data_IF_534911500585
#
_entry.id   IF_534911500585
#
_cell.length_a   1.000
_cell.length_b   1.000
_cell.length_c   1.000
_cell.angle_alpha   90.00
_cell.angle_beta   90.00
_cell.angle_gamma   90.00
#
_symmetry.space_group_name_H-M   'P 1'
#
loop_
_entity.id
_entity.type
_entity.pdbx_description
1 polymer ?
#
# COMPACT_ATOMS: atom_id res chain seq x y z
N UNK A 1 15.91 -15.92 12.78
CA UNK A 1 15.75 -15.55 14.21
C UNK A 1 14.58 -15.82 14.53
N UNK A 2 13.99 -16.52 16.03
CA UNK A 2 12.79 -16.39 16.22
C UNK A 2 12.14 -14.94 16.31
N UNK A 3 10.73 -14.95 16.75
CA UNK A 3 10.34 -13.41 17.22
C UNK A 3 10.65 -13.32 18.59
N UNK A 4 11.04 -13.78 19.32
CA UNK A 4 10.90 -13.13 20.60
C UNK A 4 12.72 -12.90 20.43
N UNK A 5 13.37 -13.26 19.61
CA UNK A 5 15.02 -12.64 19.31
C UNK A 5 14.68 -11.45 18.22
N UNK A 6 13.97 -11.05 17.20
CA UNK A 6 13.36 -10.30 16.49
C UNK A 6 12.90 -9.02 17.40
N UNK A 7 11.85 -9.47 17.92
CA UNK A 7 11.01 -8.25 18.35
C UNK A 7 12.05 -7.24 19.12
N UNK A 8 12.86 -7.54 20.17
CA UNK A 8 13.88 -6.77 20.67
C UNK A 8 14.38 -5.42 19.74
N UNK A 9 14.82 -6.09 18.65
CA UNK A 9 15.59 -5.60 17.61
C UNK A 9 14.64 -4.43 16.85
N UNK A 10 13.09 -4.87 16.53
CA UNK A 10 12.07 -4.20 16.21
C UNK A 10 11.95 -3.26 16.89
N UNK A 11 11.64 -3.58 18.28
CA UNK A 11 11.66 -1.92 19.24
C UNK A 11 13.14 -1.24 19.04
N UNK A 12 14.01 -1.64 18.73
CA UNK A 12 15.28 -0.34 18.97
C UNK A 12 14.70 0.27 17.77
N UNK A 13 14.82 -0.66 16.57
CA UNK A 13 13.93 0.43 15.54
C UNK A 13 12.74 1.46 15.61
N UNK A 14 12.06 0.87 16.12
CA UNK A 14 10.95 1.97 16.54
C UNK A 14 11.30 3.11 17.08
N UNK A 15 12.50 3.41 17.68
CA UNK A 15 12.74 4.49 18.38
C UNK A 15 13.18 5.69 17.44
N UNK A 16 14.04 4.74 15.89
CA UNK A 16 14.11 5.53 14.81
C UNK A 16 13.23 6.21 14.22
N UNK A 17 12.08 5.88 14.86
CA UNK A 17 10.67 6.11 13.62
C UNK A 17 10.95 8.09 14.12
N UNK A 18 10.05 8.29 13.21
CA UNK A 18 9.99 10.60 13.59
C UNK A 18 8.35 10.56 14.42
N UNK A 19 8.49 10.49 15.26
CA UNK A 19 7.33 11.44 16.69
C UNK A 19 6.70 12.59 15.60
N UNK A 20 5.78 12.20 16.32
CA UNK A 20 4.09 13.64 16.07
C UNK A 20 5.06 14.77 16.19
N UNK A 21 5.79 14.92 17.22
CA UNK A 21 6.36 16.40 17.94
C UNK A 21 7.17 16.58 16.43
N UNK A 22 8.05 15.85 15.59
CA UNK A 22 8.94 16.24 14.93
C UNK A 22 8.46 16.63 13.66
N UNK A 23 7.13 15.71 13.34
CA UNK A 23 6.13 16.16 12.01
C UNK A 23 5.45 17.85 12.38
N UNK A 24 4.96 17.65 13.64
CA UNK A 24 4.60 19.45 14.09
C UNK A 24 5.40 20.10 13.89
N UNK A 25 6.60 20.21 14.32
CA UNK A 25 8.00 21.16 13.92
C UNK A 25 8.10 21.07 12.50
N UNK A 26 8.47 20.37 11.44
CA UNK A 26 8.45 20.37 10.25
C UNK A 26 7.23 20.93 9.46
N UNK A 27 5.79 20.59 10.05
CA UNK A 27 4.93 21.44 9.54
C UNK A 27 5.25 22.98 9.55
N UNK A 28 5.74 23.47 10.48
CA UNK A 28 5.96 25.24 11.16
C UNK A 28 7.60 25.55 10.10
N UNK A 29 8.35 25.33 10.10
CA UNK A 29 9.20 25.83 8.96
C UNK A 29 8.76 25.83 7.49
N UNK A 30 9.21 27.18 7.11
CA UNK A 30 8.52 27.69 5.66
C UNK A 30 9.45 27.03 4.56
N UNK A 31 10.42 26.72 5.20
CA UNK A 31 11.09 26.62 3.80
C UNK A 31 11.50 24.61 4.11
N UNK A 32 12.14 23.72 2.54
CA UNK A 32 12.40 22.82 2.53
C UNK A 32 14.01 22.85 3.16
N UNK A 33 14.64 23.80 2.98
CA UNK A 33 16.15 23.40 3.80
C UNK A 33 15.76 23.23 5.18
N UNK A 34 14.09 23.96 6.09
CA UNK A 34 14.43 24.23 7.38
C UNK A 34 13.88 22.58 7.87
N UNK A 35 13.23 22.22 6.71
CA UNK A 35 12.90 20.66 6.88
C UNK A 35 14.16 19.85 7.11
N UNK A 36 14.82 19.97 6.12
CA UNK A 36 16.20 19.43 5.91
C UNK A 36 17.23 19.45 7.14
N UNK A 37 16.83 20.13 8.26
CA UNK A 37 17.98 21.10 9.14
C UNK A 37 17.31 19.64 10.38
N UNK A 38 15.94 19.91 10.14
CA UNK A 38 15.32 18.62 11.29
C UNK A 38 15.37 17.27 10.59
N UNK A 39 15.46 16.95 9.97
CA UNK A 39 15.75 15.35 9.12
C UNK A 39 17.21 15.45 9.55
N UNK A 40 17.86 16.62 9.69
CA UNK A 40 19.81 15.94 10.02
C UNK A 40 19.57 15.68 11.84
N UNK A 41 18.64 15.42 12.68
CA UNK A 41 18.93 14.67 13.80
C UNK A 41 17.61 13.52 13.66
N UNK A 42 17.60 12.89 12.52
CA UNK A 42 17.00 11.53 11.93
C UNK A 42 18.05 10.40 11.84
N UNK A 43 17.61 9.30 11.00
CA UNK A 43 18.04 8.68 10.31
C UNK A 43 18.38 8.28 9.14
N UNK A 44 17.22 9.95 8.63
CA UNK A 44 17.17 10.72 7.22
C UNK A 44 18.67 11.40 6.87
N UNK A 45 19.71 11.81 8.28
CA UNK A 45 20.91 12.34 8.28
C UNK A 45 21.56 12.48 7.23
N UNK A 46 22.22 11.37 6.88
CA UNK A 46 23.02 11.22 5.33
C UNK A 46 22.74 11.38 4.28
N UNK A 47 21.17 11.20 3.90
CA UNK A 47 20.52 11.59 2.71
C UNK A 47 20.41 12.90 2.69
N UNK A 48 20.68 13.86 3.72
CA UNK A 48 20.36 15.42 3.76
C UNK A 48 21.71 16.19 3.32
N UNK A 49 21.47 16.46 2.00
CA UNK A 49 22.91 17.70 1.27
C UNK A 49 21.84 18.56 0.71
N UNK A 50 22.72 19.79 0.48
CA UNK A 50 22.24 20.94 -0.78
C UNK A 50 21.70 20.10 -1.96
N UNK A 51 20.39 20.57 -2.30
CA UNK A 51 19.66 19.83 -3.27
C UNK A 51 18.65 18.54 -2.87
N UNK A 52 18.75 17.63 -1.69
CA UNK A 52 18.44 16.62 -1.24
C UNK A 52 16.75 16.71 -1.91
N UNK A 53 16.39 17.64 -1.72
CA UNK A 53 14.93 17.75 -2.21
C UNK A 53 14.57 17.44 -4.11
N UNK A 54 15.55 17.50 -4.84
CA UNK A 54 15.20 16.59 -5.95
C UNK A 54 15.95 14.98 -5.51
N UNK A 55 16.64 14.61 -5.19
CA UNK A 55 17.15 13.16 -4.76
C UNK A 55 15.97 12.73 -3.87
N UNK A 56 15.23 12.98 -3.03
CA UNK A 56 14.84 12.92 -1.83
C UNK A 56 13.98 11.34 -1.80
N UNK A 57 12.72 11.19 -3.09
CA UNK A 57 12.48 10.26 -3.64
C UNK A 57 12.70 8.78 -3.45
N UNK A 58 14.43 9.21 -4.12
CA UNK A 58 15.58 7.93 -4.64
C UNK A 58 16.02 7.30 -3.22
N UNK A 59 16.27 8.42 -2.17
CA UNK A 59 16.82 8.37 -0.81
C UNK A 59 15.95 7.82 -0.30
N UNK A 60 14.57 8.02 -0.24
CA UNK A 60 13.50 7.36 0.41
C UNK A 60 13.51 5.67 -0.03
N UNK A 61 13.82 5.35 -1.19
CA UNK A 61 13.82 4.05 -1.79
C UNK A 61 14.68 3.15 -1.06
N UNK A 62 16.20 3.91 -0.98
CA UNK A 62 17.66 3.30 -0.67
C UNK A 62 17.37 2.79 0.68
N UNK A 63 16.93 4.21 1.49
CA UNK A 63 16.34 3.63 2.93
C UNK A 63 14.86 2.39 3.15
N UNK A 64 14.27 2.42 2.46
CA UNK A 64 13.28 1.32 2.36
C UNK A 64 14.07 -0.32 1.63
N UNK A 65 14.84 -0.03 0.58
CA UNK A 65 15.12 -1.04 0.26
C UNK A 65 15.98 -1.59 1.34
N UNK A 66 17.31 -1.10 1.74
CA UNK A 66 18.02 -1.65 2.98
C UNK A 66 16.94 -2.11 4.34
N UNK A 67 15.98 -1.52 4.47
CA UNK A 67 15.24 -2.01 6.24
C UNK A 67 14.37 -3.66 5.41
N UNK A 68 13.76 -3.24 4.16
CA UNK A 68 13.43 -4.65 3.77
C UNK A 68 14.05 -5.78 3.22
N UNK A 69 15.46 -5.25 2.94
CA UNK A 69 16.23 -7.12 2.89
C UNK A 69 16.63 -7.54 4.38
N UNK A 70 17.19 -6.51 5.12
CA UNK A 70 17.31 -6.46 7.02
C UNK A 70 16.22 -7.20 7.29
N UNK A 71 15.37 -6.81 7.07
CA UNK A 71 13.64 -8.01 7.78
C UNK A 71 13.61 -9.19 6.84
N UNK A 72 13.67 -9.18 5.68
CA UNK A 72 13.35 -10.43 5.38
C UNK A 72 14.68 -11.56 5.79
N UNK A 73 16.15 -11.10 5.90
CA UNK A 73 17.11 -12.07 6.51
C UNK A 73 16.83 -12.21 7.84
N UNK A 74 16.04 -11.39 8.19
CA UNK A 74 15.93 -11.41 9.92
C UNK A 74 14.87 -11.90 10.15
N UNK A 75 13.72 -11.96 9.64
CA UNK A 75 12.11 -12.42 9.73
C UNK A 75 12.39 -13.83 9.92
N UNK A 76 11.87 -14.85 10.89
CA UNK A 76 11.68 -16.09 11.02
C UNK A 76 10.45 -16.66 9.72
N UNK A 77 9.51 -15.57 9.37
CA UNK A 77 8.59 -16.14 8.47
C UNK A 77 8.85 -14.94 7.49
N UNK A 78 9.75 -14.80 6.88
CA UNK A 78 9.83 -14.21 5.22
C UNK A 78 8.57 -13.59 4.67
N UNK A 79 7.83 -14.87 4.80
CA UNK A 79 6.24 -14.06 4.12
C UNK A 79 5.55 -13.37 4.65
N UNK A 80 5.85 -12.78 6.15
CA UNK A 80 4.98 -11.73 6.56
C UNK A 80 5.66 -10.55 6.09
N UNK A 81 7.16 -10.42 6.14
CA UNK A 81 7.35 -9.20 4.88
C UNK A 81 6.76 -8.95 3.95
N UNK A 82 6.97 -10.14 2.88
CA UNK A 82 6.54 -9.96 2.01
C UNK A 82 4.89 -10.07 1.93
N UNK A 83 4.17 -10.08 2.80
CA UNK A 83 2.89 -9.47 2.70
C UNK A 83 2.77 -7.96 2.66
N UNK A 84 3.34 -7.60 3.38
CA UNK A 84 3.72 -5.83 3.10
C UNK A 84 4.20 -5.27 2.22
N UNK A 85 5.31 -6.07 1.22
CA UNK A 85 6.13 -5.37 0.51
C UNK A 85 5.40 -6.54 -1.09
N UNK A 86 4.68 -7.16 -1.33
CA UNK A 86 3.93 -7.86 -2.32
C UNK A 86 3.44 -6.26 -3.22
N UNK A 87 2.62 -5.28 -2.59
CA UNK A 87 2.13 -4.25 -3.03
C UNK A 87 3.30 -3.83 -4.59
N UNK A 88 4.81 -3.51 -3.82
CA UNK A 88 6.14 -3.62 -5.02
C UNK A 88 5.92 -4.65 -5.83
N UNK A 89 5.98 -6.20 -5.70
CA UNK A 89 6.01 -7.07 -6.27
C UNK A 89 4.88 -6.95 -7.40
N UNK A 90 3.69 -6.58 -7.49
CA UNK A 90 2.43 -6.23 -8.48
C UNK A 90 2.60 -5.17 -8.96
N UNK A 91 3.48 -4.22 -8.56
CA UNK A 91 3.64 -3.21 -9.50
C UNK A 91 4.59 -3.35 -10.25
N UNK A 92 5.61 -3.81 -9.96
CA UNK A 92 6.90 -4.36 -10.77
C UNK A 92 6.21 -5.28 -11.90
N UNK A 93 5.33 -6.39 -11.52
CA UNK A 93 5.08 -7.12 -12.53
C UNK A 93 4.08 -5.93 -13.58
N UNK A 94 3.25 -5.14 -13.32
CA UNK A 94 1.97 -4.51 -13.97
C UNK A 94 3.61 -3.54 -15.06
N UNK A 95 4.72 -3.12 -14.48
CA UNK A 95 5.60 -2.05 -15.09
C UNK A 95 6.59 -2.90 -16.28
N UNK A 96 6.71 -3.68 -15.72
CA UNK A 96 7.35 -4.64 -16.44
C UNK A 96 7.11 -5.67 -17.59
N UNK A 97 5.80 -6.29 -17.35
CA UNK A 97 4.59 -6.53 -18.41
C UNK A 97 4.55 -5.28 -19.75
N UNK A 98 4.28 -4.26 -18.58
CA UNK A 98 3.87 -3.51 -19.99
C UNK A 98 5.02 -2.90 -20.72
N UNK A 99 6.52 -3.27 -19.92
CA UNK A 99 7.30 -3.09 -21.04
C UNK A 99 7.93 -3.74 -21.92
N UNK A 100 7.48 -4.97 -21.37
CA UNK A 100 7.52 -5.98 -22.66
C UNK A 100 6.52 -5.89 -23.82
N UNK A 101 5.24 -5.79 -23.46
CA UNK A 101 4.44 -5.87 -24.77
C UNK A 101 4.42 -4.26 -25.26
N UNK A 102 5.12 -3.86 -25.29
CA UNK A 102 5.42 -1.68 -25.11
C UNK A 102 6.81 -1.88 -26.24
N UNK A 103 7.58 -2.84 -25.79
CA UNK A 103 9.22 -2.78 -26.07
C UNK A 103 9.76 -1.05 -25.83
N UNK A 104 9.11 -0.23 -24.83
CA UNK A 104 9.61 0.79 -23.83
C UNK A 104 10.43 0.20 -22.50
N UNK A 105 11.14 0.83 -22.38
CA UNK A 105 11.91 0.46 -21.31
C UNK A 105 11.82 1.48 -20.25
N UNK A 106 11.07 0.71 -19.05
CA UNK A 106 10.53 1.20 -18.04
C UNK A 106 11.40 0.84 -16.97
N UNK A 107 12.22 0.43 -16.60
CA UNK A 107 13.09 -0.26 -15.83
C UNK A 107 13.42 0.18 -14.70
N UNK A 108 13.23 1.65 -14.70
CA UNK A 108 13.64 3.15 -13.93
C UNK A 108 12.28 3.01 -12.91
N UNK A 109 11.19 2.36 -13.55
CA UNK A 109 9.92 2.55 -12.63
C UNK A 109 9.68 1.37 -11.38
N UNK A 110 10.78 0.50 -11.61
CA UNK A 110 10.83 -0.91 -10.71
C UNK A 110 11.04 -0.40 -9.39
N UNK A 111 10.93 -1.29 -8.55
CA UNK A 111 10.71 -0.80 -7.14
C UNK A 111 11.14 -2.11 -6.13
N UNK A 112 12.41 -1.82 -5.75
CA UNK A 112 12.39 -3.12 -4.55
C UNK A 112 11.17 -3.05 -3.76
N UNK A 113 10.93 -4.50 -3.66
CA UNK A 113 10.47 -5.16 -2.96
C UNK A 113 11.43 -6.17 -1.73
N UNK A 114 12.05 -6.27 -2.01
CA UNK A 114 13.21 -6.72 -0.73
C UNK A 114 13.03 -8.48 -1.74
N UNK A 115 12.67 -9.30 -2.43
CA UNK A 115 12.21 -10.57 -2.71
C UNK A 115 13.10 -10.44 -3.87
N UNK A 116 12.32 -9.73 -4.87
CA UNK A 116 12.80 -10.46 -6.20
C UNK A 116 13.56 -9.41 -7.46
N UNK A 117 14.43 -9.37 -7.94
CA UNK A 117 15.25 -8.50 -8.39
C UNK A 117 14.69 -8.70 -10.07
N UNK A 118 15.23 -7.66 -10.37
CA UNK A 118 14.35 -6.30 -11.71
C UNK A 118 14.54 -7.87 -12.83
N UNK A 119 16.24 -8.68 -12.86
CA UNK A 119 16.32 -9.38 -13.65
C UNK A 119 15.33 -10.95 -13.95
N UNK A 120 15.33 -11.31 -12.71
CA UNK A 120 14.62 -12.27 -12.16
C UNK A 120 13.12 -12.11 -12.63
N UNK A 121 12.03 -10.91 -12.38
CA UNK A 121 10.77 -10.64 -12.81
C UNK A 121 11.19 -10.76 -14.39
N UNK A 122 11.62 -9.80 -15.33
CA UNK A 122 11.63 -9.51 -16.39
C UNK A 122 12.07 -11.52 -17.05
N UNK A 123 12.83 -11.77 -16.81
CA UNK A 123 13.31 -13.08 -17.19
C UNK A 123 11.33 -14.10 -16.85
N UNK A 124 11.01 -13.64 -16.03
CA UNK A 124 9.70 -14.80 -15.54
C UNK A 124 8.50 -14.07 -16.48
N UNK A 125 8.64 -13.22 -16.88
CA UNK A 125 7.39 -12.12 -17.77
C UNK A 125 8.45 -12.57 -19.48
N UNK A 126 9.06 -12.77 -19.35
CA UNK A 126 9.57 -13.15 -20.89
C UNK A 126 9.31 -14.70 -21.24
N UNK A 127 9.60 -15.50 -20.39
CA UNK A 127 9.94 -16.94 -20.28
C UNK A 127 8.72 -17.80 -20.62
N UNK A 128 7.59 -17.32 -19.14
CA UNK A 128 6.67 -17.67 -18.78
C UNK A 128 6.60 -18.71 -17.83
N UNK A 129 8.31 -18.63 -17.43
CA UNK A 129 8.82 -19.57 -16.47
C UNK A 129 9.42 -19.17 -15.73
N UNK A 130 9.36 -19.48 -14.05
CA UNK A 130 10.56 -19.25 -13.13
C UNK A 130 10.82 -19.99 -12.25
N UNK A 131 12.00 -20.42 -12.06
CA UNK A 131 12.13 -21.32 -10.35
C UNK A 131 12.02 -20.40 -9.19
N UNK A 132 12.29 -18.90 -9.66
CA UNK A 132 12.29 -18.35 -7.95
C UNK A 132 10.39 -17.31 -7.82
N UNK A 133 10.24 -17.64 -8.92
CA UNK A 133 9.00 -16.46 -8.86
C UNK A 133 7.88 -17.91 -8.03
N UNK A 134 7.22 -17.99 -7.55
CA UNK A 134 5.99 -18.65 -6.78
C UNK A 134 5.22 -19.43 -7.62
N UNK A 135 4.94 -20.37 -7.69
CA UNK A 135 3.62 -20.67 -8.87
C UNK A 135 1.88 -19.33 -8.93
N UNK A 136 1.80 -19.14 -8.10
CA UNK A 136 1.15 -18.13 -7.65
C UNK A 136 1.06 -17.06 -9.03
N UNK A 137 2.18 -15.90 -8.63
CA UNK A 137 2.18 -15.07 -9.47
C UNK A 137 3.03 -15.92 -10.77
N UNK A 138 3.49 -16.66 -10.95
CA UNK A 138 4.01 -17.48 -12.41
C UNK A 138 2.46 -17.33 -12.90
N UNK A 139 0.63 -17.95 -12.41
CA UNK A 139 -0.24 -18.02 -12.51
C UNK A 139 -0.96 -16.81 -13.22
N UNK A 140 -0.54 -15.51 -12.51
CA UNK A 140 -1.28 -13.97 -12.80
C UNK A 140 -0.47 -13.92 -14.02
N UNK A 141 1.22 -13.72 -14.54
CA UNK A 141 1.91 -13.85 -15.33
C UNK A 141 1.39 -14.25 -16.82
N UNK A 142 1.20 -15.50 -16.17
CA UNK A 142 0.25 -16.37 -17.52
C UNK A 142 -1.23 -15.63 -18.34
N UNK A 143 -1.66 -15.66 -16.92
CA UNK A 143 -3.23 -15.20 -17.41
C UNK A 143 -3.21 -13.57 -17.86
N UNK A 144 -2.56 -12.79 -17.54
CA UNK A 144 -1.91 -11.53 -18.57
C UNK A 144 -1.61 -11.85 -19.79
N UNK A 145 -0.73 -12.82 -19.85
CA UNK A 145 -0.56 -13.36 -21.58
C UNK A 145 -1.59 -13.75 -22.63
N UNK A 146 -2.34 -14.99 -21.63
CA UNK A 146 -3.42 -14.58 -22.34
C UNK A 146 -4.17 -13.98 -22.77
N UNK A 147 -4.73 -12.95 -21.79
CA UNK A 147 -5.56 -11.74 -21.85
C UNK A 147 -4.82 -10.70 -23.47
N UNK A 148 -3.71 -10.85 -23.23
CA UNK A 148 -3.38 -10.06 -24.07
C UNK A 148 -3.19 -10.24 -25.33
N UNK A 149 -3.14 -11.28 -25.43
CA UNK A 149 -2.87 -12.33 -26.83
C UNK A 149 -4.48 -12.11 -27.62
N UNK A 150 -5.53 -12.28 -26.48
CA UNK A 150 -6.43 -12.45 -27.12
C UNK A 150 -7.23 -10.97 -27.26
N UNK A 151 -7.20 -9.97 -27.05
CA UNK A 151 -7.70 -8.53 -26.78
C UNK A 151 -6.56 -7.51 -26.71
N UNK A 152 -5.25 -7.30 -26.64
CA UNK A 152 -4.08 -6.17 -26.91
C UNK A 152 -4.74 -5.25 -26.19
N UNK A 153 -5.51 -5.41 -25.09
CA UNK A 153 -5.90 -4.34 -24.17
C UNK A 153 -4.75 -3.92 -23.24
N UNK A 154 -4.36 -2.86 -23.28
CA UNK A 154 -3.15 -2.29 -21.95
C UNK A 154 -3.78 -2.51 -20.95
N UNK A 155 -5.17 -1.67 -20.35
CA UNK A 155 -6.18 -1.32 -19.12
C UNK A 155 -6.18 -2.91 -18.96
N UNK A 156 -6.24 -4.47 -19.45
CA UNK A 156 -6.51 -5.36 -18.77
C UNK A 156 -5.60 -6.25 -17.88
N UNK A 157 -4.25 -5.27 -18.09
CA UNK A 157 -2.64 -5.73 -17.24
C UNK A 157 -2.87 -5.12 -15.70
N UNK A 158 -3.49 -4.07 -15.88
CA UNK A 158 -3.61 -3.65 -14.34
C UNK A 158 -4.48 -4.34 -13.39
N UNK A 159 -5.81 -4.44 -14.35
CA UNK A 159 -7.15 -5.08 -13.64
C UNK A 159 -6.51 -6.37 -13.22
N UNK A 160 -6.12 -7.29 -13.93
CA UNK A 160 -5.94 -8.66 -13.77
C UNK A 160 -4.43 -8.77 -12.80
N UNK A 161 -3.47 -8.21 -12.68
CA UNK A 161 -2.71 -7.91 -11.31
C UNK A 161 -3.11 -7.72 -10.16
N UNK A 162 -3.77 -6.33 -10.30
CA UNK A 162 -4.68 -5.56 -9.21
C UNK A 162 -5.56 -7.06 -8.45
N UNK A 163 -5.98 -7.80 -9.35
CA UNK A 163 -6.66 -8.88 -8.51
C UNK A 163 -5.91 -9.72 -8.06
N UNK A 164 -5.34 -10.57 -8.92
CA UNK A 164 -4.12 -11.26 -8.34
C UNK A 164 -3.75 -10.74 -7.20
N UNK A 165 -3.39 -9.64 -6.85
CA UNK A 165 -2.58 -8.93 -5.80
C UNK A 165 -3.58 -9.30 -4.27
N UNK A 166 -5.01 -8.73 -4.66
CA UNK A 166 -5.87 -8.96 -3.64
C UNK A 166 -6.23 -10.29 -3.18
N UNK A 167 -6.03 -11.34 -4.36
CA UNK A 167 -5.89 -13.03 -4.25
C UNK A 167 -5.43 -13.13 -3.10
N UNK A 168 -3.92 -13.02 -3.38
CA UNK A 168 -2.61 -13.37 -2.96
C UNK A 168 -2.75 -12.62 -1.75
N UNK A 169 -2.84 -11.72 -1.44
CA UNK A 169 -2.90 -10.92 -0.04
C UNK A 169 -3.90 -11.73 1.24
N UNK A 170 -5.20 -12.18 0.69
CA UNK A 170 -6.04 -13.13 1.05
C UNK A 170 -5.63 -14.63 1.50
N UNK A 171 -4.98 -15.33 0.45
CA UNK A 171 -4.44 -16.34 0.41
C UNK A 171 -3.03 -16.76 1.38
N UNK A 172 -2.54 -15.72 1.28
CA UNK A 172 -1.37 -15.63 2.15
C UNK A 172 -1.43 -15.36 3.85
N UNK A 173 -2.58 -14.32 4.06
CA UNK A 173 -3.18 -14.32 5.70
C UNK A 173 -3.56 -15.31 6.01
N UNK A 174 -4.77 -16.18 5.42
CA UNK A 174 -4.90 -17.08 5.45
C UNK A 174 -4.23 -18.70 6.01
N UNK A 175 -3.02 -18.64 4.58
CA UNK A 175 -1.90 -19.76 5.07
C UNK A 175 -1.10 -19.50 6.69
N UNK A 176 -0.75 -17.81 6.75
CA UNK A 176 0.15 -17.14 8.06
C UNK A 176 -0.74 -17.76 9.19
N UNK A 177 -2.03 -17.37 9.20
CA UNK A 177 -3.53 -17.91 10.43
C UNK A 177 -3.38 -16.71 11.48
N UNK A 178 -2.46 -15.81 11.19
CA UNK A 178 -2.64 -14.83 12.12
C UNK A 178 -3.96 -14.33 11.94
N UNK A 179 -4.65 -14.38 12.93
CA UNK A 179 -6.31 -13.75 12.99
C UNK A 179 -6.43 -12.02 13.01
N UNK A 180 -5.24 -11.06 13.23
CA UNK A 180 -5.11 -9.64 13.23
C UNK A 180 -5.00 -9.57 12.00
N UNK A 181 -4.24 -9.94 11.64
CA UNK A 181 -3.93 -9.99 10.25
C UNK A 181 -4.62 -10.22 9.16
N UNK A 182 -5.60 -11.37 9.33
CA UNK A 182 -6.44 -11.50 8.71
C UNK A 182 -7.26 -10.77 8.25
N UNK A 183 -7.87 -10.18 9.75
CA UNK A 183 -8.70 -8.86 9.77
C UNK A 183 -8.55 -7.86 9.10
N UNK A 184 -7.26 -7.30 9.02
CA UNK A 184 -6.29 -6.28 8.57
C UNK A 184 -6.43 -6.66 7.18
N UNK A 185 -6.25 -7.60 6.59
CA UNK A 185 -6.52 -8.00 5.06
C UNK A 185 -7.80 -7.86 4.38
N UNK A 186 -8.78 -8.25 5.35
CA UNK A 186 -10.35 -8.05 5.03
C UNK A 186 -10.76 -6.70 4.28
N UNK A 187 -10.63 -6.21 5.45
CA UNK A 187 -10.98 -4.85 5.74
C UNK A 187 -9.94 -3.81 4.56
N UNK A 188 -8.78 -4.54 4.14
CA UNK A 188 -8.03 -3.42 3.07
C UNK A 188 -8.92 -3.84 1.75
N UNK A 189 -9.29 -4.98 1.79
CA UNK A 189 -9.51 -5.68 0.73
C UNK A 189 -11.63 -5.09 0.62
N UNK A 190 -12.13 -5.13 1.06
CA UNK A 190 -13.46 -4.56 1.52
C UNK A 190 -13.37 -2.60 1.05
N UNK A 191 -12.56 -2.53 1.69
CA UNK A 191 -12.67 -0.80 1.68
C UNK A 191 -12.29 -0.45 -0.07
N UNK A 192 -10.94 -1.35 -0.41
CA UNK A 192 -10.78 -1.32 -1.86
C UNK A 192 -11.65 -1.51 -2.70
N UNK A 193 -12.72 -2.71 -2.64
CA UNK A 193 -13.88 -2.90 -3.36
C UNK A 193 -14.85 -1.59 -2.87
N UNK A 194 -15.07 -1.26 -1.99
CA UNK A 194 -15.94 0.39 -1.59
C UNK A 194 -15.55 1.80 -2.46
N UNK A 195 -14.32 1.73 -2.69
CA UNK A 195 -13.99 2.77 -3.13
C UNK A 195 -13.67 2.94 -4.68
N UNK A 196 -13.63 1.23 -5.02
CA UNK A 196 -13.52 1.18 -6.17
C UNK A 196 -15.12 1.02 -6.94
N UNK A 197 -15.86 0.53 -6.13
CA UNK A 197 -17.34 0.86 -6.60
C UNK A 197 -18.04 1.85 -6.88
N UNK A 198 -17.45 3.26 -5.68
CA UNK A 198 -17.98 4.17 -5.34
C UNK A 198 -17.58 4.97 -7.07
N UNK A 199 -15.99 4.69 -7.04
CA UNK A 199 -15.80 5.46 -8.49
C UNK A 199 -16.06 5.01 -9.61
N UNK A 200 -16.80 3.55 -9.46
CA UNK A 200 -17.38 2.76 -10.44
C UNK A 200 -18.91 3.43 -11.48
N UNK A 201 -19.18 3.79 -10.08
CA UNK A 201 -20.79 4.35 -10.17
C UNK A 201 -20.79 5.96 -10.53
N UNK A 202 -19.72 6.60 -10.26
CA UNK A 202 -19.77 7.79 -11.00
C UNK A 202 -19.02 8.12 -12.30
N UNK A 203 -17.93 7.10 -12.59
CA UNK A 203 -17.75 6.93 -13.76
C UNK A 203 -18.54 6.26 -15.16
N UNK A 204 -19.87 5.70 -14.52
CA UNK A 204 -20.76 5.08 -15.37
C UNK A 204 -20.36 3.74 -15.60
N UNK A 205 -19.51 2.99 -15.72
CA UNK A 205 -18.79 1.96 -15.53
C UNK A 205 -19.68 0.88 -15.90
N UNK A 206 -19.30 0.07 -16.53
CA UNK A 206 -20.12 -1.36 -17.20
C UNK A 206 -19.81 -2.41 -16.32
N UNK A 207 -21.29 -3.17 -16.10
CA UNK A 207 -21.29 -4.28 -15.63
C UNK A 207 -20.05 -5.23 -15.57
N UNK A 208 -19.68 -5.38 -16.90
CA UNK A 208 -18.75 -5.93 -17.41
C UNK A 208 -17.31 -6.03 -16.65
N UNK A 209 -17.00 -4.65 -16.74
CA UNK A 209 -15.58 -4.36 -16.13
C UNK A 209 -15.76 -4.10 -14.67
N UNK A 210 -16.85 -3.87 -13.92
CA UNK A 210 -17.49 -3.90 -12.11
C UNK A 210 -16.59 -5.23 -11.91
N UNK A 211 -17.61 -6.44 -12.92
CA UNK A 211 -17.34 -7.42 -12.41
C UNK A 211 -15.80 -7.81 -12.54
N UNK A 212 -15.00 -7.47 -13.12
CA UNK A 212 -13.25 -8.01 -13.43
C UNK A 212 -12.92 -7.53 -12.38
N UNK A 213 -13.17 -5.88 -12.12
CA UNK A 213 -12.05 -5.45 -11.20
C UNK A 213 -12.55 -5.51 -9.74
N UNK A 214 -13.43 -5.51 -9.37
CA UNK A 214 -14.27 -6.04 -7.79
C UNK A 214 -13.90 -7.33 -7.40
N UNK A 215 -13.08 -7.60 -6.46
CA UNK A 215 -12.65 -8.68 -5.68
C UNK A 215 -13.56 -9.36 -5.20
N UNK A 216 -13.51 -10.90 -5.14
CA UNK A 216 -14.59 -11.53 -4.30
C UNK A 216 -13.39 -12.60 -3.08
N UNK A 217 -12.59 -11.78 -2.90
CA UNK A 217 -11.28 -12.13 -1.46
C UNK A 217 -11.53 -11.13 -0.45
N UNK A 218 -12.54 -10.36 -0.39
CA UNK A 218 -13.12 -9.32 0.88
C UNK A 218 -14.39 -10.11 1.49
N UNK A 219 -14.74 -9.81 2.78
CA UNK A 219 -15.95 -10.00 3.55
C UNK A 219 -17.17 -10.18 2.76
N UNK A 220 -17.38 -8.59 2.22
CA UNK A 220 -18.82 -8.62 1.77
C UNK A 220 -18.70 -9.13 -0.09
N UNK A 221 -19.78 -9.90 0.01
CA UNK A 221 -20.05 -10.62 -1.11
C UNK A 221 -19.83 -9.94 -2.83
N UNK A 222 -19.00 -9.80 -3.39
CA UNK A 222 -19.19 -9.48 -4.77
C UNK A 222 -20.36 -9.36 -5.76
N UNK A 223 -21.22 -10.31 -5.29
CA UNK A 223 -22.77 -9.71 -5.69
C UNK A 223 -23.54 -8.57 -5.65
N UNK A 224 -22.79 -8.28 -3.84
CA UNK A 224 -23.62 -7.04 -3.25
C UNK A 224 -22.82 -5.75 -3.89
N UNK A 225 -22.02 -5.67 -4.15
CA UNK A 225 -21.47 -4.44 -4.62
C UNK A 225 -21.89 -4.44 -6.40
N UNK A 226 -22.18 -5.24 -7.16
CA UNK A 226 -22.41 -5.57 -8.66
C UNK A 226 -23.68 -4.90 -8.44
N UNK A 227 -24.67 -5.23 -7.86
CA UNK A 227 -26.13 -4.74 -8.01
C UNK A 227 -26.16 -3.49 -7.98
N UNK A 228 -25.54 -2.94 -7.54
CA UNK A 228 -25.24 -1.15 -7.94
C UNK A 228 -24.67 -0.02 -8.99
N UNK A 229 -24.22 -1.19 -9.49
CA UNK A 229 -23.17 -0.78 -10.72
C UNK A 229 -24.69 0.20 -11.38
N UNK A 230 -25.18 0.32 -11.94
CA UNK A 230 -26.35 0.57 -12.54
C UNK A 230 -27.30 1.82 -11.24
N UNK A 231 -27.00 2.12 -10.24
CA UNK A 231 -27.45 2.55 -9.49
C UNK A 231 -27.26 3.83 -9.22
N UNK A 232 -27.54 4.80 -7.92
CA UNK A 232 -27.26 6.29 -7.85
C UNK A 232 -26.23 6.05 -6.63
N UNK A 233 -25.29 7.07 -6.50
CA UNK A 233 -24.22 7.09 -5.27
C UNK A 233 -25.45 7.46 -3.94
N UNK A 234 -26.05 7.58 -3.75
CA UNK A 234 -27.34 7.77 -2.53
C UNK A 234 -27.64 6.25 -1.98
N UNK A 235 -28.24 5.52 -3.04
CA UNK A 235 -28.25 3.93 -2.50
C UNK A 235 -27.22 3.58 -2.21
N UNK A 236 -26.25 3.50 -3.07
CA UNK A 236 -25.18 2.95 -3.05
C UNK A 236 -24.87 3.12 -1.07
N UNK A 237 -24.49 4.88 -0.85
CA UNK A 237 -23.81 5.11 0.59
C UNK A 237 -25.15 4.25 1.50
N UNK A 238 -26.55 3.84 1.47
CA UNK A 238 -27.85 3.54 2.27
C UNK A 238 -26.93 2.12 2.15
N UNK A 239 -26.49 1.27 1.10
CA UNK A 239 -25.77 0.19 1.39
C UNK A 239 -24.89 -0.01 2.37
N UNK A 240 -23.75 1.13 2.19
CA UNK A 240 -22.74 1.30 3.05
C UNK A 240 -23.03 1.37 4.76
N UNK A 241 -23.77 1.53 4.98
CA UNK A 241 -24.47 2.20 6.39
C UNK A 241 -25.19 1.03 6.91
N UNK A 242 -25.10 -0.03 5.88
CA UNK A 242 -25.69 -0.85 6.83
C UNK A 242 -24.38 -2.26 6.75
N UNK A 243 -23.27 -2.27 6.45
CA UNK A 243 -22.42 -2.96 6.39
C UNK A 243 -21.34 -2.44 7.58
N UNK A 244 -20.26 -3.06 8.39
CA UNK A 244 -19.22 -3.17 9.30
C UNK A 244 -18.88 -1.63 9.36
N UNK A 245 -18.47 -1.08 8.01
CA UNK A 245 -18.35 0.01 8.13
C UNK A 245 -18.29 1.35 8.17
N UNK A 246 -19.88 1.09 8.44
CA UNK A 246 -20.56 2.05 8.36
C UNK A 246 -20.32 3.26 9.59
N UNK A 247 -20.19 3.15 10.32
CA UNK A 247 -19.27 3.93 11.35
C UNK A 247 -17.78 5.03 10.63
N UNK A 248 -17.17 3.66 10.20
CA UNK A 248 -16.08 4.34 10.19
C UNK A 248 -16.41 5.52 8.69
N UNK A 249 -17.25 4.59 7.91
CA UNK A 249 -17.33 6.19 6.41
C UNK A 249 -18.23 7.07 6.87
N UNK A 250 -19.09 7.34 7.89
CA UNK A 250 -19.91 8.30 8.48
C UNK A 250 -19.21 9.56 8.53
N UNK A 251 -18.26 10.07 8.43
CA UNK A 251 -17.93 11.30 8.75
C UNK A 251 -17.09 11.69 7.35
N UNK A 252 -17.02 11.02 6.78
CA UNK A 252 -16.74 11.27 4.87
C UNK A 252 -18.41 11.19 3.85
N UNK A 253 -19.57 10.77 4.29
CA UNK A 253 -20.69 10.83 3.82
C UNK A 253 -21.17 12.00 4.31
N UNK A 254 -21.98 13.07 3.20
CA UNK A 254 -22.55 14.37 3.21
C UNK A 254 -23.12 14.68 2.06
N UNK A 255 -24.86 14.96 2.33
CA UNK A 255 -25.80 14.91 1.39
C UNK A 255 -25.81 14.34 0.41
N UNK A 256 -25.72 12.95 0.81
CA UNK A 256 -25.71 11.80 -0.65
C UNK A 256 -24.73 11.24 -1.18
N UNK A 257 -23.33 12.15 -0.95
CA UNK A 257 -21.78 12.08 -1.46
C UNK A 257 -20.86 11.42 -0.46
N UNK A 258 -19.86 10.81 -1.36
CA UNK A 258 -18.48 10.46 -0.61
C UNK A 258 -17.27 11.30 -0.78
N UNK A 259 -16.66 11.46 -0.36
CA UNK A 259 -15.48 11.88 -0.07
C UNK A 259 -14.33 10.88 -0.02
N UNK A 260 -14.36 10.82 -1.55
CA UNK A 260 -13.43 10.24 -2.07
C UNK A 260 -11.69 9.87 -1.76
N UNK A 261 -11.40 11.09 -1.50
CA UNK A 261 -9.82 11.37 -1.10
C UNK A 261 -9.65 11.34 0.12
N UNK A 262 -10.90 12.06 1.21
CA UNK A 262 -10.80 11.51 2.68
C UNK A 262 -11.17 10.55 3.05
N UNK A 263 -11.70 9.25 1.88
CA UNK A 263 -11.63 8.00 1.82
C UNK A 263 -10.74 6.81 2.03
N UNK A 264 -9.70 7.69 1.06
CA UNK A 264 -8.23 7.01 1.26
C UNK A 264 -7.30 7.10 2.30
N UNK A 265 -7.21 7.91 2.86
CA UNK A 265 -6.88 8.58 4.17
C UNK A 265 -7.51 7.89 5.46
N UNK A 266 -8.71 7.65 5.26
CA UNK A 266 -9.95 7.10 6.54
C UNK A 266 -9.35 5.67 6.57
N UNK A 267 -9.21 4.93 5.13
CA UNK A 267 -8.51 3.28 5.14
C UNK A 267 -7.47 3.60 6.28
N UNK A 268 -6.32 4.05 4.79
CA UNK A 268 -4.96 3.90 5.77
C UNK A 268 -5.18 4.41 7.83
N UNK A 269 -6.26 5.34 8.05
CA UNK A 269 -5.83 5.31 9.39
C UNK A 269 -6.69 4.72 9.89
N UNK A 270 -7.68 3.20 9.30
CA UNK A 270 -8.52 2.65 9.73
C UNK A 270 -7.56 0.80 9.86
N UNK A 271 -6.95 0.64 9.05
CA UNK A 271 -5.90 0.02 8.44
C UNK A 271 -4.94 -0.36 9.64
N UNK A 272 -4.42 0.96 9.69
CA UNK A 272 -3.29 1.46 10.74
C UNK A 272 -3.89 1.31 11.99
N UNK A 273 -4.42 1.05 12.43
CA UNK A 273 -5.30 1.17 13.77
C UNK A 273 -4.98 -0.55 14.45
N UNK A 274 -5.33 -1.06 13.66
CA UNK A 274 -5.26 -2.93 13.53
C UNK A 274 -4.02 -3.07 14.29
N UNK A 275 -2.85 -2.08 14.12
CA UNK A 275 -1.52 -2.14 14.59
C UNK A 275 -1.42 -1.81 16.09
N UNK A 276 -2.23 -0.72 16.73
CA UNK A 276 -2.25 -0.66 17.80
C UNK A 276 -2.42 -1.22 18.88
N UNK A 277 -3.02 -2.43 18.56
CA UNK A 277 -2.78 -3.45 19.83
C UNK A 277 -1.34 -3.97 20.13
N UNK A 278 -0.62 -4.20 18.99
CA UNK A 278 0.82 -4.64 18.77
C UNK A 278 1.85 -3.58 19.81
N UNK A 279 1.46 -2.46 19.97
CA UNK A 279 2.13 -2.20 21.51
C UNK A 279 2.21 -2.80 22.54
N UNK A 280 1.39 -3.79 23.16
CA UNK A 280 1.09 -4.03 24.05
C UNK A 280 1.19 -5.88 24.11
N UNK A 281 1.66 -6.22 22.72
CA UNK A 281 1.47 -7.64 22.39
C UNK A 281 3.52 -8.28 22.27
N UNK A 282 4.18 -8.36 23.15
CA UNK A 282 5.23 -9.48 23.30
C UNK A 282 5.86 -10.39 21.98
N UNK A 283 4.48 -11.15 21.76
CA UNK A 283 4.93 -12.40 20.42
C UNK A 283 4.40 -12.21 19.57
N UNK A 284 5.12 -13.23 18.24
CA UNK A 284 3.93 -13.02 17.34
C UNK A 284 4.98 -12.15 16.02
N UNK A 285 4.04 -11.97 15.10
CA UNK A 285 4.70 -10.66 13.81
C UNK A 285 4.14 -9.71 13.62
N UNK A 286 3.13 -9.38 14.72
CA UNK A 286 2.53 -8.45 14.97
C UNK A 286 3.39 -6.77 14.94
N UNK A 287 4.21 -6.66 15.80
CA UNK A 287 5.43 -5.66 16.30
C UNK A 287 6.10 -5.60 14.76
N UNK A 288 6.35 -6.31 14.01
CA UNK A 288 7.04 -6.12 13.01
C UNK A 288 6.26 -5.42 11.98
N UNK A 289 4.72 -6.60 12.01
CA UNK A 289 4.05 -5.61 10.78
C UNK A 289 3.72 -3.96 11.22
N UNK A 290 3.10 -3.44 12.60
CA UNK A 290 3.56 -2.18 12.51
C UNK A 290 4.23 -1.51 13.02
N UNK A 291 5.78 -1.88 13.00
CA UNK A 291 6.42 -1.16 12.40
C UNK A 291 7.08 -1.17 11.24
N UNK A 292 6.42 -2.17 10.10
CA UNK A 292 6.38 -2.05 8.43
C UNK A 292 5.17 -0.93 8.34
N UNK A 293 4.44 -0.58 8.90
CA UNK A 293 3.23 0.29 8.78
C UNK A 293 3.44 1.83 9.06
N UNK A 294 4.42 1.51 10.30
CA UNK A 294 4.95 3.27 10.94
C UNK A 294 5.70 3.44 10.15
N UNK A 295 6.63 2.68 9.52
CA UNK A 295 7.69 3.06 7.94
C UNK A 295 6.87 3.68 7.12
N UNK A 296 5.61 2.84 6.43
CA UNK A 296 5.27 3.49 5.26
C UNK A 296 4.68 4.77 5.66
N UNK A 297 4.32 4.43 6.84
CA UNK A 297 3.13 6.39 7.10
C UNK A 297 4.05 7.31 7.17
N UNK A 298 5.27 7.21 8.05
CA UNK A 298 6.40 8.18 7.72
C UNK A 298 6.69 8.27 6.35
N UNK A 299 7.24 7.52 5.95
CA UNK A 299 7.50 7.92 4.03
C UNK A 299 6.34 8.91 3.65
N UNK A 300 5.04 8.44 3.93
CA UNK A 300 3.85 9.04 2.68
C UNK A 300 3.79 10.35 3.74
N UNK A 301 3.75 10.47 5.04
CA UNK A 301 4.16 11.98 5.40
C UNK A 301 5.08 13.12 5.15
N UNK A 302 6.37 12.56 5.00
CA UNK A 302 7.62 12.93 5.13
C UNK A 302 7.61 13.64 3.00
N UNK A 303 7.18 12.71 2.01
CA UNK A 303 6.71 12.92 0.82
C UNK A 303 5.77 14.08 1.12
N UNK A 304 4.51 13.96 1.67
CA UNK A 304 3.76 14.90 1.13
C UNK A 304 3.91 16.43 2.02
N UNK A 305 5.04 16.07 2.65
CA UNK A 305 5.68 17.94 3.52
C UNK A 305 6.57 18.26 2.24
N UNK A 306 7.57 17.54 1.53
CA UNK A 306 8.42 17.89 1.06
C UNK A 306 7.59 18.88 -0.05
N UNK A 307 6.87 17.48 -1.04
CA UNK A 307 5.74 18.09 -2.21
C UNK A 307 4.99 19.64 -1.78
N UNK A 308 4.52 19.33 -0.42
CA UNK A 308 3.59 20.62 0.33
C UNK A 308 4.42 21.66 0.03
N UNK A 309 5.32 21.77 0.90
CA UNK A 309 6.39 23.03 0.93
C UNK A 309 6.49 23.29 -0.62
N UNK A 310 7.33 22.42 -1.14
CA UNK A 310 7.65 22.65 -3.28
C UNK A 310 6.29 23.06 -3.48
N UNK A 311 5.32 23.32 -3.45
CA UNK A 311 4.12 23.80 -3.87
C UNK A 311 3.17 24.88 -3.35
N UNK A 312 4.57 24.78 -1.72
CA UNK A 312 3.18 26.27 -0.89
C UNK A 312 2.05 26.02 -0.88
N UNK A 313 1.53 24.56 -0.32
CA UNK A 313 0.64 24.40 0.59
C UNK A 313 0.52 24.46 1.70
N UNK A 314 -1.09 25.73 2.38
CA UNK A 314 -1.15 26.08 3.79
C UNK A 314 -0.86 24.44 4.98
N UNK A 315 -0.31 25.15 5.80
CA UNK A 315 -0.19 24.05 7.21
C UNK A 315 -1.69 23.31 7.21
N UNK A 316 -2.66 23.80 7.58
CA UNK A 316 -4.20 23.48 7.42
C UNK A 316 -4.09 22.24 6.24
N UNK A 317 -3.99 22.92 5.06
CA UNK A 317 -4.31 21.70 3.77
C UNK A 317 -2.67 20.60 4.41
N UNK A 318 -1.53 20.68 4.64
CA UNK A 318 -0.87 19.74 5.11
C UNK A 318 -1.24 18.73 5.81
N UNK A 319 -2.09 19.48 7.18
CA UNK A 319 -3.00 18.72 8.30
C UNK A 319 -3.47 17.87 8.04
N UNK A 320 -4.82 18.39 7.46
CA UNK A 320 -5.71 17.80 6.38
C UNK A 320 -5.53 16.50 5.96
N UNK A 321 -4.15 15.83 5.22
CA UNK A 321 -4.31 15.47 4.33
C UNK A 321 -3.18 14.30 5.21
N UNK A 322 -1.63 14.53 6.02
CA UNK A 322 -1.35 14.00 6.69
C UNK A 322 -1.79 12.77 7.60
N UNK A 323 -1.13 11.68 7.58
CA UNK A 323 -2.03 10.19 7.90
C UNK A 323 -1.32 10.02 9.81
N UNK A 324 -2.35 9.46 10.21
CA UNK A 324 -1.96 9.48 11.71
C UNK A 324 -0.47 8.63 12.33
N UNK A 325 0.35 9.27 12.77
CA UNK A 325 1.39 9.05 12.97
C UNK A 325 1.39 7.98 14.00
N UNK A 326 2.50 6.68 14.17
CA UNK A 326 2.83 5.50 14.87
C UNK A 326 3.07 6.49 16.27
N UNK A 327 2.58 6.52 17.70
CA UNK A 327 2.70 6.75 18.84
C UNK A 327 2.98 5.84 19.68
N UNK A 328 4.67 5.48 19.63
CA UNK A 328 5.22 4.49 20.32
C UNK A 328 5.35 4.78 21.33
#
# INVERSE_FOLDING_TARGET
>A
MEYHELNPLIRGRELELISKETFDRMLQVDSIEGVGEILKTTIYSPYIHEGFEYDFEDNLAKERSELFKWLKESSPEPEIVWIYTMRYTFHNLKVLTKSEMTGKDLDHLFIDDGFYTLEEVKDAIHTQASSVLPSNLMTCIKEVREYFDASSVLQGIDVIYDRCFLTEQRRLGEKLGYQELLEEIIAFIDLTNITTMARGILQQQSLGFMTTVISSSGEIAKESFLSFVHSNLESYIQFLQSTNYSELLKPIIQDGTIDLVRLEQLKDDYLSSYYQIAQTQAFGPLPLLAFMNAKEVECKNLRLLIIGKRNHFSIEQLKERMRQVYDA
#
